data_IF_615485298976
#
_entry.id   IF_615485298976
#
_cell.length_a   1.000
_cell.length_b   1.000
_cell.length_c   1.000
_cell.angle_alpha   90.00
_cell.angle_beta   90.00
_cell.angle_gamma   90.00
#
_symmetry.space_group_name_H-M   'P 1'
#
loop_
_entity.id
_entity.type
_entity.pdbx_description
1 polymer ?
#
# COMPACT_ATOMS: atom_id res chain seq x y z
N UNK A 1 -15.31 -13.08 -0.03
CA UNK A 1 -14.10 -13.65 -0.79
C UNK A 1 -14.32 -15.08 -1.03
N UNK A 2 -14.65 -15.71 -1.77
CA UNK A 2 -14.48 -16.81 -2.31
C UNK A 2 -13.97 -17.97 -3.64
N UNK A 3 -13.47 -16.85 -4.44
CA UNK A 3 -11.70 -17.96 -4.65
C UNK A 3 -10.41 -17.37 -4.73
N UNK A 4 -9.63 -18.82 -4.75
CA UNK A 4 -8.63 -18.63 -4.37
C UNK A 4 -7.38 -17.97 -5.18
N UNK A 5 -7.58 -16.73 -5.11
CA UNK A 5 -6.93 -15.77 -5.60
C UNK A 5 -5.89 -15.31 -4.80
N UNK A 6 -5.48 -15.64 -3.81
CA UNK A 6 -4.36 -15.21 -2.76
C UNK A 6 -3.22 -16.13 -3.56
N UNK A 7 -1.80 -15.72 -3.92
CA UNK A 7 -0.39 -15.98 -3.85
C UNK A 7 0.24 -16.16 -2.71
N UNK A 8 -0.28 -16.94 -1.71
CA UNK A 8 0.21 -17.23 -0.37
C UNK A 8 1.55 -16.97 -0.12
N UNK A 9 2.27 -17.70 -1.11
CA UNK A 9 4.07 -17.91 -1.41
C UNK A 9 4.43 -16.27 -1.56
N UNK A 10 3.79 -15.35 -2.61
CA UNK A 10 4.66 -14.36 -2.84
C UNK A 10 4.03 -13.54 -1.96
N UNK A 11 2.91 -13.20 -1.34
CA UNK A 11 2.23 -12.47 -0.15
C UNK A 11 3.43 -12.71 0.86
N UNK A 12 3.57 -14.23 1.37
CA UNK A 12 4.44 -14.42 2.69
C UNK A 12 5.83 -14.07 2.21
N UNK A 13 6.63 -14.00 1.46
CA UNK A 13 7.94 -13.82 1.34
C UNK A 13 7.90 -11.76 1.16
N UNK A 14 6.84 -11.60 0.55
CA UNK A 14 6.97 -9.62 0.70
C UNK A 14 6.06 -9.20 1.41
N UNK A 15 5.90 -9.65 2.34
CA UNK A 15 4.87 -9.87 4.25
C UNK A 15 6.33 -9.67 5.03
N UNK A 16 7.15 -10.52 4.86
CA UNK A 16 8.30 -10.74 5.78
C UNK A 16 8.94 -9.71 5.68
N UNK A 17 9.45 -9.39 4.38
CA UNK A 17 10.49 -8.43 4.01
C UNK A 17 10.05 -7.39 4.39
N UNK A 18 8.96 -6.83 3.94
CA UNK A 18 7.98 -5.67 4.53
C UNK A 18 8.38 -5.07 5.32
N UNK A 19 8.22 -6.04 6.83
CA UNK A 19 8.15 -6.26 8.30
C UNK A 19 9.65 -5.51 8.63
N UNK A 20 10.36 -6.45 8.02
CA UNK A 20 11.85 -6.50 8.56
C UNK A 20 12.17 -4.29 7.93
N UNK A 21 11.40 -3.90 6.31
CA UNK A 21 11.26 -2.71 6.24
C UNK A 21 10.39 -2.07 6.98
N UNK A 22 9.48 -2.20 7.30
CA UNK A 22 8.28 -1.47 8.17
C UNK A 22 9.25 -0.96 9.72
N UNK A 23 9.63 -2.00 10.32
CA UNK A 23 10.51 -2.04 11.39
C UNK A 23 11.83 -0.67 11.49
N UNK A 24 12.39 -0.69 10.49
CA UNK A 24 13.45 0.05 10.01
C UNK A 24 12.84 2.08 9.56
N UNK A 25 11.89 1.86 8.49
CA UNK A 25 11.38 2.87 8.18
C UNK A 25 10.55 3.53 9.68
N UNK A 26 9.77 3.30 10.21
CA UNK A 26 9.21 3.62 11.40
C UNK A 26 10.42 4.26 12.47
N UNK A 27 11.41 3.39 12.76
CA UNK A 27 12.69 3.82 13.39
C UNK A 27 12.84 5.20 12.98
N UNK A 28 13.31 5.45 11.53
CA UNK A 28 14.21 6.41 10.48
C UNK A 28 12.50 7.40 10.67
N UNK A 29 11.69 7.03 10.07
CA UNK A 29 10.08 8.02 10.08
C UNK A 29 10.38 9.20 11.64
N UNK A 30 10.00 8.40 12.84
CA UNK A 30 10.57 8.90 14.21
C UNK A 30 11.20 10.15 14.44
N UNK A 31 12.41 9.89 13.48
CA UNK A 31 13.73 11.56 13.99
C UNK A 31 13.10 12.31 12.98
N UNK A 32 12.14 12.10 11.93
CA UNK A 32 11.43 13.21 11.19
C UNK A 32 10.87 14.15 11.76
N UNK A 33 10.59 15.52 11.72
CA UNK A 33 9.51 16.40 11.49
C UNK A 33 8.13 16.16 11.43
N UNK A 34 6.85 15.88 11.73
CA UNK A 34 5.95 16.22 11.21
C UNK A 34 5.22 16.53 9.83
N UNK A 35 6.21 18.08 10.14
CA UNK A 35 5.72 18.78 8.88
C UNK A 35 6.50 18.41 7.24
N UNK A 36 8.40 17.85 7.80
CA UNK A 36 8.87 17.20 6.74
C UNK A 36 8.31 15.59 6.44
N UNK A 37 7.61 15.45 7.27
CA UNK A 37 7.04 13.72 6.97
C UNK A 37 5.67 14.05 6.32
N UNK A 38 5.42 15.26 5.83
CA UNK A 38 3.98 15.33 5.22
C UNK A 38 4.18 15.48 4.02
N UNK A 39 5.33 16.72 4.14
CA UNK A 39 5.75 16.89 2.24
C UNK A 39 6.87 15.72 1.37
N UNK A 40 7.26 15.13 2.19
CA UNK A 40 7.77 13.68 1.53
C UNK A 40 6.58 12.69 1.12
N UNK A 41 5.62 12.46 2.13
CA UNK A 41 4.80 12.18 1.18
C UNK A 41 3.65 12.45 0.34
N UNK A 42 3.81 13.03 0.18
CA UNK A 42 2.87 14.34 -0.77
C UNK A 42 3.84 13.81 -1.97
N UNK A 43 5.00 14.14 -1.87
CA UNK A 43 5.45 13.76 -2.74
C UNK A 43 6.34 12.47 -3.64
N UNK A 44 5.88 11.72 -2.61
CA UNK A 44 5.80 10.07 -2.51
C UNK A 44 4.63 10.12 -3.66
N UNK A 45 3.66 10.15 -2.98
CA UNK A 45 2.12 10.12 -3.25
C UNK A 45 2.20 10.80 -5.09
N UNK A 46 2.56 11.88 -5.28
CA UNK A 46 2.93 12.20 -6.96
C UNK A 46 3.38 11.37 -7.78
N UNK A 47 5.00 10.93 -6.97
CA UNK A 47 5.69 9.97 -7.82
C UNK A 47 5.03 8.61 -8.19
N UNK A 48 3.95 8.21 -7.22
CA UNK A 48 3.34 6.91 -7.44
C UNK A 48 1.97 7.10 -8.21
N UNK A 49 1.40 8.09 -8.48
CA UNK A 49 0.50 8.39 -9.29
C UNK A 49 0.81 8.73 -10.70
N UNK A 50 1.75 9.22 -10.90
CA UNK A 50 2.99 9.33 -12.07
C UNK A 50 3.29 7.85 -12.17
N UNK A 51 3.85 7.10 -11.48
CA UNK A 51 4.51 5.82 -11.86
C UNK A 51 2.92 4.67 -12.53
N UNK A 52 2.27 5.39 -11.92
CA UNK A 52 0.49 4.26 -12.26
C UNK A 52 0.23 4.94 -13.81
N UNK A 53 0.48 6.25 -13.90
CA UNK A 53 0.30 6.86 -15.07
C UNK A 53 0.81 6.58 -16.58
N UNK A 54 2.57 6.23 -16.33
CA UNK A 54 3.16 5.75 -17.26
C UNK A 54 3.42 4.68 -17.38
N UNK A 55 2.56 3.26 -16.17
CA UNK A 55 3.10 2.27 -16.78
C UNK A 55 1.47 1.42 -16.75
N UNK A 56 1.05 2.14 -18.09
CA UNK A 56 -0.10 1.83 -18.08
C UNK A 56 -0.02 0.34 -19.32
N UNK A 57 0.87 -0.60 -19.48
CA UNK A 57 0.36 -1.92 -19.68
C UNK A 57 0.11 -2.81 -19.02
N UNK A 58 -1.51 -2.65 -19.09
CA UNK A 58 -2.47 -3.18 -18.18
C UNK A 58 -2.36 -4.54 -19.15
N UNK A 59 -1.16 -5.27 -19.48
CA UNK A 59 -1.08 -6.56 -20.04
C UNK A 59 0.02 -7.66 -19.21
N UNK A 60 -0.59 -7.94 -17.87
CA UNK A 60 -0.03 -8.88 -16.84
C UNK A 60 -0.02 -10.10 -17.43
N UNK A 61 0.84 -10.87 -17.42
CA UNK A 61 0.20 -12.43 -17.64
C UNK A 61 -0.44 -13.25 -15.98
N UNK A 62 -1.34 -13.62 -16.77
CA UNK A 62 -2.23 -14.25 -15.21
C UNK A 62 -1.84 -15.38 -15.03
N UNK A 63 -0.91 -16.36 -15.91
CA UNK A 63 0.15 -17.56 -15.52
C UNK A 63 1.10 -17.05 -14.69
N UNK A 64 1.64 -16.09 -14.31
CA UNK A 64 2.45 -15.64 -13.17
C UNK A 64 2.31 -16.25 -11.80
N UNK A 65 2.61 -17.90 -11.55
CA UNK A 65 2.21 -18.57 -10.34
C UNK A 65 3.98 -18.47 -9.71
N UNK A 66 3.75 -18.63 -8.44
CA UNK A 66 5.48 -18.65 -8.39
C UNK A 66 5.82 -20.13 -8.10
N UNK A 67 6.15 -20.61 -8.99
CA UNK A 67 6.71 -21.89 -9.62
C UNK A 67 8.37 -22.07 -8.85
N UNK A 68 9.00 -23.01 -8.91
CA UNK A 68 9.89 -23.45 -8.25
C UNK A 68 11.34 -22.96 -8.82
N UNK A 69 10.90 -22.80 -10.40
CA UNK A 69 11.75 -22.50 -11.75
C UNK A 69 11.70 -20.78 -11.61
N UNK A 70 10.73 -19.74 -11.33
CA UNK A 70 11.09 -18.43 -11.50
C UNK A 70 11.58 -17.89 -10.01
N UNK A 71 11.42 -18.72 -8.79
CA UNK A 71 11.79 -18.43 -7.77
C UNK A 71 13.00 -17.49 -7.58
N UNK A 72 14.20 -18.31 -8.58
CA UNK A 72 15.50 -17.57 -8.30
C UNK A 72 15.52 -15.93 -9.29
N UNK A 73 14.65 -15.58 -9.73
CA UNK A 73 14.14 -14.26 -10.38
C UNK A 73 13.47 -13.31 -9.72
N UNK A 74 12.60 -13.94 -9.18
CA UNK A 74 11.07 -13.02 -8.26
C UNK A 74 11.93 -13.28 -7.25
N UNK A 75 12.06 -13.72 -6.40
CA UNK A 75 12.44 -13.82 -4.53
C UNK A 75 13.08 -12.34 -4.48
N UNK A 76 14.51 -11.81 -5.42
CA UNK A 76 15.14 -10.51 -4.95
C UNK A 76 14.34 -9.27 -5.33
N UNK A 77 13.56 -9.61 -6.48
CA UNK A 77 12.35 -8.54 -6.76
C UNK A 77 11.23 -8.07 -5.55
N UNK A 78 10.58 -9.69 -4.78
CA UNK A 78 9.96 -9.73 -4.04
C UNK A 78 10.23 -8.67 -2.75
N UNK A 79 11.80 -9.03 -2.20
CA UNK A 79 12.28 -8.99 -1.18
C UNK A 79 12.96 -7.53 -0.91
N UNK A 80 13.27 -7.03 -2.55
CA UNK A 80 13.53 -5.73 -2.77
C UNK A 80 12.76 -4.55 -2.50
N UNK A 81 11.25 -4.91 -3.57
CA UNK A 81 10.10 -4.13 -3.49
C UNK A 81 9.56 -4.34 -1.83
N UNK A 82 9.12 -4.97 -1.49
CA UNK A 82 9.03 -5.62 -0.10
C UNK A 82 9.72 -4.45 1.00
N UNK A 83 10.60 -5.00 1.08
CA UNK A 83 11.74 -3.75 1.81
C UNK A 83 11.09 -2.30 1.69
N UNK A 84 11.51 -1.98 0.67
CA UNK A 84 11.54 -0.48 0.12
C UNK A 84 10.18 -0.05 0.35
N UNK A 85 8.75 -0.80 0.34
CA UNK A 85 7.67 -0.39 0.52
C UNK A 85 7.56 -0.88 1.74
N UNK A 86 7.91 -1.48 2.77
CA UNK A 86 7.75 -2.25 3.89
C UNK A 86 7.89 -0.51 4.87
N UNK A 87 9.76 -0.01 4.11
CA UNK A 87 10.25 0.96 4.74
C UNK A 87 9.39 2.06 4.53
N UNK A 88 8.62 2.76 3.61
CA UNK A 88 8.02 3.81 2.72
C UNK A 88 6.61 3.74 3.77
N UNK A 89 6.09 2.95 3.93
CA UNK A 89 5.09 2.43 4.71
C UNK A 89 5.20 2.77 5.84
N UNK A 90 6.02 2.22 6.45
CA UNK A 90 6.56 2.48 8.29
C UNK A 90 7.09 3.79 8.34
N UNK A 91 7.98 4.57 7.61
CA UNK A 91 8.02 5.91 7.68
C UNK A 91 7.53 6.76 7.67
N UNK A 92 6.22 6.57 7.06
CA UNK A 92 5.11 7.40 6.66
C UNK A 92 3.84 7.45 7.66
N UNK A 93 3.82 6.28 8.34
CA UNK A 93 2.95 5.92 9.60
C UNK A 93 1.88 5.31 8.93
N UNK A 94 1.35 5.21 7.49
CA UNK A 94 0.14 4.96 6.80
C UNK A 94 -0.01 3.41 6.63
N UNK A 95 1.05 2.39 6.90
CA UNK A 95 0.52 1.31 6.94
C UNK A 95 0.64 0.42 5.66
N UNK A 96 0.50 1.18 4.70
CA UNK A 96 1.23 0.64 3.18
C UNK A 96 0.07 0.37 2.32
N UNK A 97 -0.82 0.43 2.56
CA UNK A 97 -2.82 0.26 2.06
C UNK A 97 -2.50 0.86 0.65
N UNK A 98 -1.86 1.66 0.23
CA UNK A 98 -1.82 2.31 -1.38
C UNK A 98 -0.86 1.96 -2.32
N UNK A 99 0.91 1.86 -1.76
CA UNK A 99 1.64 0.72 -1.78
C UNK A 99 1.96 -0.18 -2.44
N UNK A 100 1.20 -1.08 -1.43
CA UNK A 100 1.41 -2.53 -1.67
C UNK A 100 0.82 -2.91 -2.83
N UNK A 101 -0.27 -2.79 -3.34
CA UNK A 101 -1.16 -2.99 -4.27
C UNK A 101 0.04 -3.00 -6.11
N UNK A 102 0.59 -1.77 -6.28
CA UNK A 102 1.58 -1.40 -7.05
C UNK A 102 2.91 -1.84 -6.85
N UNK A 103 3.16 -1.91 -5.84
CA UNK A 103 4.62 -2.48 -5.12
C UNK A 103 4.73 -4.08 -5.98
N UNK A 104 3.56 -4.46 -5.52
CA UNK A 104 3.53 -6.45 -5.87
C UNK A 104 3.28 -6.65 -7.24
N UNK A 105 2.86 -5.70 -7.80
CA UNK A 105 2.07 -5.45 -9.32
C UNK A 105 3.44 -5.36 -9.86
N UNK A 106 4.49 -4.54 -9.44
CA UNK A 106 5.88 -4.61 -10.03
C UNK A 106 6.52 -5.58 -9.86
N UNK A 107 6.60 -6.03 -8.76
CA UNK A 107 7.72 -6.88 -8.49
C UNK A 107 7.16 -8.08 -9.18
N UNK A 108 5.95 -9.13 -9.49
CA UNK A 108 5.39 -10.03 -9.80
C UNK A 108 5.08 -9.91 -11.43
N UNK A 109 4.63 -8.91 -11.47
CA UNK A 109 4.23 -8.42 -13.00
C UNK A 109 2.14 -9.17 -12.70
N UNK A 110 1.71 -9.54 -11.83
CA UNK A 110 0.89 -10.04 -11.86
C UNK A 110 -0.37 -9.57 -11.78
N UNK A 111 -1.57 -10.12 -12.75
CA UNK A 111 -2.85 -8.96 -12.67
C UNK A 111 -3.65 -8.58 -11.66
N UNK A 112 -4.28 -7.02 -11.86
CA UNK A 112 -4.83 -6.13 -10.65
C UNK A 112 -5.33 -7.54 -9.38
N UNK A 113 -6.37 -8.24 -10.18
CA UNK A 113 -7.16 -8.85 -9.27
C UNK A 113 -6.53 -9.75 -8.52
N UNK A 114 -5.57 -10.56 -8.63
CA UNK A 114 -4.18 -11.51 -7.48
C UNK A 114 -3.47 -10.61 -6.93
N UNK A 115 -3.15 -8.79 -7.47
CA UNK A 115 -2.24 -8.28 -6.49
C UNK A 115 -3.28 -7.73 -5.13
N UNK A 116 -4.73 -7.30 -5.66
CA UNK A 116 -5.47 -6.62 -4.71
C UNK A 116 -5.49 -8.13 -3.56
N UNK A 117 -5.97 -8.88 -3.95
CA UNK A 117 -5.93 -10.53 -3.02
C UNK A 117 -4.55 -10.84 -1.92
N UNK A 118 -3.45 -10.96 -3.10
CA UNK A 118 -2.02 -11.10 -1.98
C UNK A 118 -1.62 -9.67 -1.21
N UNK A 119 -1.97 -8.36 -1.74
CA UNK A 119 -1.79 -7.20 -0.81
C UNK A 119 -2.46 -7.24 0.57
N UNK A 120 -3.69 -7.82 0.69
CA UNK A 120 -4.84 -7.73 1.84
C UNK A 120 -3.87 -8.37 3.20
N UNK A 121 -2.48 -9.67 2.79
CA UNK A 121 -2.36 -10.39 4.11
C UNK A 121 -0.91 -9.42 4.32
N UNK A 122 -0.09 -8.58 3.06
CA UNK A 122 1.05 -7.23 3.44
C UNK A 122 0.66 -6.35 3.87
N UNK A 123 -0.61 -5.58 3.61
CA UNK A 123 -1.56 -5.00 4.86
C UNK A 123 -1.95 -4.73 5.97
N UNK A 124 -2.36 -6.22 6.45
CA UNK A 124 -2.82 -6.14 7.19
C UNK A 124 -1.07 -6.57 8.16
N UNK A 125 -0.31 -7.19 7.68
CA UNK A 125 0.79 -7.35 8.46
C UNK A 125 1.95 -6.04 8.54
N UNK A 126 2.15 -5.38 7.54
CA UNK A 126 2.53 -3.91 7.87
C UNK A 126 2.05 -2.75 8.04
N UNK A 127 0.54 -2.87 8.47
CA UNK A 127 -0.38 -2.14 9.10
C UNK A 127 -0.31 -2.69 11.01
N UNK A 128 -0.41 -3.98 10.86
CA UNK A 128 -0.11 -4.36 12.50
C UNK A 128 1.35 -3.87 13.09
N UNK A 129 2.13 -3.99 12.12
CA UNK A 129 4.13 -3.58 12.35
C UNK A 129 4.22 -2.41 12.69
N UNK A 130 3.55 -1.28 11.89
CA UNK A 130 3.11 -0.02 12.01
C UNK A 130 2.91 0.10 13.47
N UNK A 131 1.86 -0.08 13.49
CA UNK A 131 0.82 0.05 14.71
C UNK A 131 1.23 -0.16 15.87
N UNK A 132 1.98 -1.75 15.92
CA UNK A 132 2.93 -2.05 17.42
C UNK A 132 4.25 -1.44 17.77
N UNK A 133 4.53 -0.69 16.60
CA UNK A 133 6.14 0.08 16.52
C UNK A 133 5.76 1.39 17.46
N UNK A 134 4.32 2.13 16.61
CA UNK A 134 4.00 3.70 16.53
C UNK A 134 3.69 3.15 18.40
N UNK A 135 2.85 2.28 18.55
CA UNK A 135 2.04 2.12 20.32
C UNK A 135 3.65 2.03 21.35
N UNK A 136 4.35 1.00 20.78
CA UNK A 136 5.46 0.95 21.57
C UNK A 136 6.21 2.27 22.14
N UNK A 137 6.12 3.24 21.22
CA UNK A 137 7.10 4.44 21.55
C UNK A 137 6.04 5.63 21.98
N UNK A 138 4.75 4.96 22.56
CA UNK A 138 3.29 6.14 23.22
C UNK A 138 2.91 6.86 22.38
N UNK A 139 3.39 7.04 20.96
CA UNK A 139 2.80 7.81 19.73
C UNK A 139 1.72 7.44 18.86
N UNK A 140 0.67 6.77 20.36
CA UNK A 140 -0.46 6.49 19.66
C UNK A 140 -1.65 6.94 20.52
N UNK A 141 -2.75 8.10 19.95
CA UNK A 141 -3.85 8.11 20.86
C UNK A 141 -5.12 7.28 20.15
N UNK A 142 -5.45 6.24 21.26
CA UNK A 142 -5.98 5.09 21.33
C UNK A 142 -7.53 5.56 20.80
N UNK A 143 -8.11 7.14 21.41
CA UNK A 143 -9.32 7.23 21.19
C UNK A 143 -9.28 7.59 19.61
N UNK A 144 -8.52 8.39 19.19
CA UNK A 144 -8.24 8.40 17.61
C UNK A 144 -8.19 7.03 17.00
N UNK A 145 -7.70 6.55 17.36
CA UNK A 145 -7.26 5.02 16.56
C UNK A 145 -8.90 4.15 16.55
N UNK A 146 -9.73 3.91 18.03
CA UNK A 146 -11.13 3.56 17.63
C UNK A 146 -12.02 4.09 16.67
N UNK A 147 -12.02 5.39 16.76
CA UNK A 147 -12.83 6.01 16.01
C UNK A 147 -12.40 5.71 14.05
N UNK A 148 -10.91 5.63 14.16
CA UNK A 148 -10.42 5.05 12.50
C UNK A 148 -10.99 3.79 12.65
N UNK A 149 -10.87 2.72 13.00
CA UNK A 149 -10.76 1.45 13.18
C UNK A 149 -12.58 1.01 13.36
N UNK A 150 -13.31 2.17 14.05
CA UNK A 150 -14.84 1.39 13.60
C UNK A 150 -15.38 2.80 12.10
N UNK A 151 -14.63 3.51 11.75
CA UNK A 151 -14.82 4.22 10.23
C UNK A 151 -14.16 3.26 9.41
N UNK A 152 -13.50 2.90 9.69
CA UNK A 152 -12.25 1.86 8.44
C UNK A 152 -13.27 0.55 8.18
N UNK A 153 -14.20 0.26 9.43
CA UNK A 153 -14.60 -1.13 9.46
C UNK A 153 -15.89 -0.81 8.09
N UNK A 154 -16.61 0.69 8.87
CA UNK A 154 -18.10 1.01 8.10
C UNK A 154 -17.79 1.18 6.60
N UNK A 155 -16.55 1.29 6.56
CA UNK A 155 -16.18 2.49 5.18
C UNK A 155 -15.67 0.89 4.09
N UNK A 156 -14.85 0.01 4.91
CA UNK A 156 -15.20 -1.22 4.44
C UNK A 156 -16.06 -2.19 3.82
N UNK A 157 -17.38 -2.27 4.33
CA UNK A 157 -18.55 -2.48 3.96
C UNK A 157 -19.22 -2.04 2.80
N UNK A 158 -19.30 -0.80 3.48
CA UNK A 158 -19.67 0.19 2.03
C UNK A 158 -19.34 0.01 0.52
N UNK A 159 -17.71 0.16 0.78
CA UNK A 159 -17.29 0.05 -0.44
C UNK A 159 -16.88 -1.15 -1.33
N UNK A 160 -16.83 -2.05 -0.01
CA UNK A 160 -17.22 -3.63 -0.92
C UNK A 160 -18.17 -3.53 -1.80
N UNK A 161 -19.78 -3.22 -0.84
CA UNK A 161 -21.06 -3.36 -2.30
C UNK A 161 -20.87 -2.44 -3.28
N UNK A 162 -20.51 -1.01 -2.77
CA UNK A 162 -20.41 -0.42 -4.13
C UNK A 162 -18.97 -0.78 -5.21
N UNK A 163 -18.23 -1.67 -4.98
CA UNK A 163 -17.26 -2.19 -5.57
C UNK A 163 -18.30 -3.50 -6.33
N UNK A 164 -18.81 -3.57 -5.95
CA UNK A 164 -19.29 -4.82 -6.66
C UNK A 164 -20.79 -4.81 -7.25
N UNK A 165 -21.10 -3.81 -7.09
CA UNK A 165 -22.56 -2.89 -7.94
C UNK A 165 -21.76 -2.47 -8.98
N UNK A 166 -20.18 -1.73 -8.90
CA UNK A 166 -19.88 -1.56 -10.21
C UNK A 166 -18.92 -2.29 -11.30
N UNK A 167 -19.20 -3.57 -10.68
CA UNK A 167 -17.97 -4.48 -11.30
C UNK A 167 -18.65 -4.90 -12.94
N UNK A 168 -19.79 -4.83 -13.12
CA UNK A 168 -19.87 -4.73 -14.95
C UNK A 168 -18.65 -4.06 -15.52
N UNK A 169 -18.39 -3.14 -15.36
CA UNK A 169 -17.01 -2.69 -16.09
C UNK A 169 -15.93 -2.05 -15.21
N UNK A 170 -15.06 -3.21 -15.81
CA UNK A 170 -13.96 -3.68 -15.26
C UNK A 170 -12.78 -2.41 -15.48
N UNK A 171 -12.84 -1.32 -16.56
CA UNK A 171 -12.02 -0.48 -16.72
C UNK A 171 -12.41 1.00 -16.17
N UNK A 172 -13.33 1.33 -15.86
CA UNK A 172 -14.08 2.28 -14.76
C UNK A 172 -13.94 2.18 -13.57
N UNK A 173 -14.32 1.31 -12.81
CA UNK A 173 -13.08 1.54 -11.96
C UNK A 173 -12.20 1.30 -11.28
N UNK A 174 -10.75 1.46 -12.30
CA UNK A 174 -9.53 1.09 -12.11
C UNK A 174 -9.03 2.66 -12.25
N UNK A 175 -9.75 3.62 -12.75
CA UNK A 175 -9.99 4.99 -13.27
C UNK A 175 -10.85 5.98 -12.15
N UNK A 176 -11.79 5.25 -11.44
CA UNK A 176 -12.12 6.03 -10.50
C UNK A 176 -11.09 5.85 -9.18
N UNK A 177 -10.43 4.74 -8.97
CA UNK A 177 -9.50 4.75 -7.75
C UNK A 177 -8.56 4.96 -8.32
N UNK A 178 -7.73 5.67 -9.48
CA UNK A 178 -6.65 6.38 -9.52
C UNK A 178 -6.93 7.64 -9.87
N UNK A 179 -8.29 8.20 -9.89
CA UNK A 179 -8.79 9.29 -9.46
C UNK A 179 -8.94 10.35 -8.53
N UNK A 180 -9.37 9.39 -7.09
CA UNK A 180 -9.57 9.45 -6.25
C UNK A 180 -8.21 9.37 -5.38
N UNK A 181 -7.38 8.57 -5.81
CA UNK A 181 -5.76 8.75 -5.64
C UNK A 181 -5.01 9.99 -5.80
N UNK A 182 -5.35 10.13 -6.82
CA UNK A 182 -4.50 11.73 -7.56
C UNK A 182 -5.25 12.80 -6.91
N UNK A 183 -6.48 12.80 -6.53
CA UNK A 183 -7.53 13.73 -5.78
C UNK A 183 -6.86 14.00 -4.25
N UNK A 184 -6.75 13.07 -3.67
CA UNK A 184 -6.33 12.84 -2.46
C UNK A 184 -4.58 13.42 -2.37
N UNK A 185 -3.60 12.99 -3.25
CA UNK A 185 -2.38 13.20 -3.71
C UNK A 185 -2.26 14.66 -3.79
N UNK A 186 -3.05 15.33 -4.58
CA UNK A 186 -3.00 16.85 -4.88
C UNK A 186 -3.37 17.05 -3.40
N UNK A 187 -4.39 17.07 -2.83
CA UNK A 187 -4.92 17.84 -1.66
C UNK A 187 -3.76 17.92 -0.45
N UNK A 188 -2.62 16.63 -0.34
CA UNK A 188 -1.73 16.46 0.32
C UNK A 188 -0.66 17.30 0.13
N UNK A 189 -0.47 17.21 -1.11
CA UNK A 189 0.73 18.27 -1.48
C UNK A 189 0.32 19.83 -1.26
N UNK A 190 -1.32 20.50 -1.33
CA UNK A 190 -1.49 21.60 -1.08
C UNK A 190 -0.89 21.51 0.06
N UNK A 191 -1.61 20.81 0.98
CA UNK A 191 -1.51 21.48 2.90
C UNK A 191 -0.47 20.89 3.04
N UNK A 192 0.64 19.96 2.20
CA UNK A 192 2.33 20.43 2.81
C UNK A 192 2.60 21.54 2.71
N UNK A 193 2.63 22.03 1.21
CA UNK A 193 3.07 23.17 0.97
C UNK A 193 2.46 24.81 1.78
N UNK A 194 1.13 24.58 2.06
CA UNK A 194 0.59 25.78 3.07
C UNK A 194 1.07 26.04 4.63
N UNK A 195 1.55 24.27 4.50
CA UNK A 195 2.33 23.97 6.03
C UNK A 195 3.38 24.83 6.09
N UNK A 196 4.24 24.64 5.20
CA UNK A 196 5.26 25.28 4.79
C UNK A 196 5.98 26.74 4.90
N UNK A 197 4.69 27.49 4.11
CA UNK A 197 5.03 29.07 4.24
C UNK A 197 4.30 29.81 5.21
N UNK A 198 3.95 28.88 6.03
CA UNK A 198 2.93 29.73 7.59
C UNK A 198 3.91 29.64 8.72
#
# INVERSE_FOLDING_TARGET
AKNNNVKWRCALVFAVAGIVGATFGSSLGKQFDGQKLLLLFGILMLVIATLMFFKRKGGGNADIRLCRENARRLLPLLLAYGFVVGAMSGFFGIGGGFLIVPGLMAATGMPLIYAIGSSLVSVVAFGATTAASYAASGLVDWTLAAWFIGGGIAGGFIGRSAATALAPNKTHLSHIFAGVVAIVGIYVVFRGWTSLGG
#
